data_IF_209566370006
#
_entry.id   IF_209566370006
#
_cell.length_a   1.000
_cell.length_b   1.000
_cell.length_c   1.000
_cell.angle_alpha   90.00
_cell.angle_beta   90.00
_cell.angle_gamma   90.00
#
_symmetry.space_group_name_H-M   'P 1'
#
loop_
_entity.id
_entity.type
_entity.pdbx_description
1 polymer ?
#
# COMPACT_ATOMS: atom_id res chain seq x y z
N UNK A 1 -6.87 -14.72 -35.83
CA UNK A 1 -7.19 -14.38 -34.80
C UNK A 1 -6.18 -14.66 -33.63
N UNK A 2 -5.82 -13.76 -32.77
CA UNK A 2 -5.07 -13.69 -31.61
C UNK A 2 -6.19 -14.55 -30.95
N UNK A 3 -5.66 -14.90 -29.94
CA UNK A 3 -6.85 -15.98 -28.74
C UNK A 3 -6.58 -15.31 -27.90
N UNK A 4 -7.37 -14.49 -27.66
CA UNK A 4 -7.60 -13.69 -25.85
C UNK A 4 -6.90 -14.95 -24.80
N UNK A 5 -6.06 -14.30 -24.30
CA UNK A 5 -5.39 -15.49 -23.15
C UNK A 5 -6.50 -15.15 -21.92
N UNK A 6 -7.22 -16.54 -21.49
CA UNK A 6 -7.84 -16.82 -20.62
C UNK A 6 -7.42 -16.35 -19.00
N UNK A 7 -8.42 -15.96 -18.50
CA UNK A 7 -8.67 -15.40 -17.56
C UNK A 7 -7.79 -16.43 -15.77
N UNK A 8 -8.22 -17.70 -16.33
CA UNK A 8 -7.63 -18.37 -15.13
C UNK A 8 -5.90 -18.57 -15.39
N UNK A 9 -5.07 -18.20 -16.95
CA UNK A 9 -3.70 -18.26 -16.87
C UNK A 9 -3.29 -17.35 -15.97
N UNK A 10 -3.83 -15.96 -15.64
CA UNK A 10 -3.71 -14.95 -14.93
C UNK A 10 -3.70 -15.36 -13.47
N UNK A 11 -4.62 -15.92 -13.48
CA UNK A 11 -5.07 -16.25 -12.30
C UNK A 11 -4.21 -17.11 -11.22
N UNK A 12 -3.69 -18.28 -11.98
CA UNK A 12 -3.22 -19.50 -11.55
C UNK A 12 -1.81 -18.71 -11.38
N UNK A 13 -1.00 -17.61 -12.12
CA UNK A 13 -0.09 -16.91 -12.12
C UNK A 13 0.14 -16.05 -10.73
N UNK A 14 -1.15 -15.49 -10.20
CA UNK A 14 -1.28 -14.31 -9.18
C UNK A 14 -1.37 -15.14 -8.09
N UNK A 15 -1.97 -16.14 -8.00
CA UNK A 15 -2.63 -17.23 -6.62
C UNK A 15 -1.40 -18.06 -6.28
N UNK A 16 -0.44 -18.04 -7.32
CA UNK A 16 0.86 -18.61 -6.79
C UNK A 16 1.71 -17.61 -5.90
N UNK A 17 1.25 -16.50 -5.97
CA UNK A 17 2.36 -15.59 -4.91
C UNK A 17 1.35 -15.53 -4.00
N UNK A 18 0.39 -16.05 -3.60
CA UNK A 18 -0.48 -16.20 -2.43
C UNK A 18 0.34 -16.84 -1.40
N UNK A 19 0.58 -17.81 -2.04
CA UNK A 19 1.06 -19.22 -0.81
C UNK A 19 2.69 -19.12 -1.51
N UNK A 20 3.90 -18.92 -0.37
CA UNK A 20 5.31 -19.32 -0.96
C UNK A 20 6.22 -20.49 -1.44
N UNK A 21 5.10 -21.75 -0.98
CA UNK A 21 5.29 -23.39 -1.11
C UNK A 21 4.71 -23.40 -2.69
N UNK A 22 3.54 -22.98 -3.41
CA UNK A 22 2.98 -22.63 -4.70
C UNK A 22 3.54 -22.15 -5.16
N UNK A 23 4.27 -21.36 -5.61
CA UNK A 23 5.44 -19.88 -6.60
C UNK A 23 6.85 -21.09 -6.18
N UNK A 24 7.21 -22.00 -5.47
CA UNK A 24 8.50 -22.84 -5.62
C UNK A 24 7.91 -23.81 -6.65
N UNK A 25 6.82 -24.56 -6.08
CA UNK A 25 6.42 -25.49 -7.00
C UNK A 25 6.05 -24.97 -8.56
N UNK A 26 5.68 -24.03 -9.34
CA UNK A 26 5.14 -23.68 -9.47
C UNK A 26 6.47 -22.92 -11.02
N UNK A 27 7.32 -22.19 -10.03
CA UNK A 27 8.53 -21.50 -10.58
C UNK A 27 9.40 -23.46 -11.27
N UNK A 28 9.26 -24.31 -10.21
CA UNK A 28 10.05 -25.81 -10.80
C UNK A 28 9.41 -26.13 -11.92
N UNK A 29 8.36 -25.89 -12.28
CA UNK A 29 7.39 -26.28 -13.59
C UNK A 29 7.75 -25.36 -14.42
N UNK A 30 8.52 -24.39 -14.47
CA UNK A 30 8.58 -23.26 -15.58
C UNK A 30 7.54 -22.55 -16.22
N UNK A 31 6.45 -22.89 -15.60
CA UNK A 31 5.09 -21.78 -15.52
C UNK A 31 5.31 -20.62 -15.35
N UNK A 32 5.92 -19.86 -14.28
CA UNK A 32 6.39 -18.45 -14.69
C UNK A 32 7.00 -18.51 -15.04
N UNK A 33 7.54 -17.23 -15.99
CA UNK A 33 8.67 -17.46 -16.34
C UNK A 33 9.48 -16.17 -15.89
N UNK A 34 11.17 -16.55 -15.97
CA UNK A 34 12.11 -15.74 -15.02
C UNK A 34 11.86 -14.10 -15.40
N UNK A 35 11.11 -13.48 -16.18
CA UNK A 35 10.52 -12.25 -16.11
C UNK A 35 9.60 -11.94 -15.97
N UNK A 36 8.48 -12.84 -15.72
CA UNK A 36 7.04 -12.07 -15.29
C UNK A 36 7.53 -12.18 -14.08
N UNK A 37 6.78 -10.69 -13.78
CA UNK A 37 6.75 -10.06 -11.85
C UNK A 37 4.86 -10.57 -11.78
N UNK A 38 4.86 -9.81 -10.34
CA UNK A 38 3.71 -10.15 -10.23
C UNK A 38 3.06 -8.55 -10.49
N UNK A 39 3.87 -7.65 -10.81
CA UNK A 39 3.24 -6.31 -11.38
C UNK A 39 3.09 -6.45 -12.70
N UNK A 40 3.70 -6.96 -13.44
CA UNK A 40 3.26 -7.32 -14.71
C UNK A 40 1.85 -7.71 -14.98
N UNK A 41 2.02 -9.19 -14.19
CA UNK A 41 0.65 -10.32 -14.49
C UNK A 41 -0.65 -8.83 -13.84
N UNK A 42 -0.74 -8.37 -12.84
CA UNK A 42 -1.87 -7.58 -12.29
C UNK A 42 -1.86 -6.37 -13.61
N UNK A 43 -1.14 -6.21 -14.01
CA UNK A 43 -1.18 -4.82 -15.33
C UNK A 43 -1.95 -5.09 -16.48
N UNK A 44 -1.61 -7.25 -16.92
CA UNK A 44 -1.95 -7.13 -17.61
C UNK A 44 -3.35 -7.72 -17.29
N UNK A 45 -4.19 -8.34 -16.21
CA UNK A 45 -5.26 -8.17 -15.56
C UNK A 45 -6.28 -7.33 -15.58
N UNK A 46 -5.45 -6.20 -14.94
CA UNK A 46 -5.98 -4.44 -14.91
C UNK A 46 -6.58 -4.04 -16.41
N UNK A 47 -5.13 -4.08 -17.60
CA UNK A 47 -6.08 -4.14 -19.03
C UNK A 47 -6.73 -4.82 -19.93
N UNK A 48 -7.09 -6.10 -19.20
CA UNK A 48 -7.92 -7.49 -20.11
C UNK A 48 -9.46 -7.09 -19.20
N UNK A 49 -9.50 -6.60 -17.77
CA UNK A 49 -10.61 -5.95 -17.29
C UNK A 49 -11.20 -4.60 -17.97
N UNK A 50 -10.52 -4.14 -18.48
CA UNK A 50 -10.63 -2.87 -18.74
C UNK A 50 -11.38 -2.79 -20.65
N UNK A 51 -10.38 -3.69 -21.55
CA UNK A 51 -10.27 -3.49 -22.51
C UNK A 51 -11.22 -4.82 -23.25
N UNK A 52 -11.11 -5.79 -22.48
CA UNK A 52 -11.94 -6.86 -23.63
C UNK A 52 -13.43 -6.93 -23.14
N UNK A 53 -13.80 -8.31 -23.60
CA UNK A 53 -15.18 -8.35 -23.91
C UNK A 53 -15.70 -8.44 -21.89
N UNK A 54 -17.38 -8.85 -22.07
CA UNK A 54 -17.67 -8.28 -20.62
C UNK A 54 -17.65 -9.93 -20.61
N UNK A 55 -18.03 -10.97 -21.10
CA UNK A 55 -17.78 -12.49 -21.19
C UNK A 55 -16.81 -12.44 -19.95
N UNK A 56 -15.58 -11.98 -20.79
CA UNK A 56 -14.02 -12.36 -19.94
C UNK A 56 -14.12 -11.53 -18.94
N UNK A 57 -14.75 -10.26 -18.38
CA UNK A 57 -15.06 -10.10 -17.24
C UNK A 57 -15.88 -10.96 -16.29
N UNK A 58 -16.99 -11.86 -16.86
CA UNK A 58 -17.78 -12.82 -16.35
C UNK A 58 -17.25 -13.23 -15.82
N UNK A 59 -16.38 -14.14 -16.96
CA UNK A 59 -15.40 -15.61 -16.64
C UNK A 59 -14.43 -15.09 -15.52
N UNK A 60 -14.14 -14.33 -15.37
CA UNK A 60 -12.78 -13.69 -14.38
C UNK A 60 -13.61 -13.45 -13.23
N UNK A 61 -14.77 -13.29 -12.80
CA UNK A 61 -16.03 -12.86 -11.66
C UNK A 61 -16.29 -14.27 -11.21
N UNK A 62 -16.76 -15.83 -11.93
CA UNK A 62 -17.48 -16.67 -11.84
C UNK A 62 -17.00 -17.02 -10.88
N UNK A 63 -17.90 -18.46 -10.08
CA UNK A 63 -17.28 -19.47 -9.83
C UNK A 63 -16.36 -19.97 -9.30
N UNK A 64 -16.21 -20.45 -10.84
CA UNK A 64 -14.87 -21.40 -11.01
C UNK A 64 -13.36 -20.68 -10.98
N UNK A 65 -13.44 -19.47 -11.22
CA UNK A 65 -11.86 -18.75 -11.28
C UNK A 65 -12.11 -17.54 -10.42
N UNK A 66 -13.20 -17.72 -9.39
CA UNK A 66 -12.86 -16.98 -7.99
C UNK A 66 -11.90 -15.43 -8.39
N UNK A 67 -11.53 -14.64 -8.88
CA UNK A 67 -10.62 -14.03 -9.54
C UNK A 67 -10.86 -12.32 -8.22
N UNK A 68 -12.14 -11.95 -8.48
CA UNK A 68 -12.20 -10.94 -7.27
C UNK A 68 -11.90 -11.55 -6.18
N UNK A 69 -11.90 -12.50 -5.45
CA UNK A 69 -11.34 -13.24 -3.92
C UNK A 69 -9.44 -13.30 -4.16
N UNK A 70 -9.49 -13.79 -5.23
CA UNK A 70 -7.55 -13.68 -5.56
C UNK A 70 -7.07 -12.57 -5.46
N UNK A 71 -7.75 -11.59 -5.88
CA UNK A 71 -7.27 -10.23 -6.31
C UNK A 71 -7.54 -9.46 -4.63
N UNK A 72 -8.43 -9.68 -4.10
CA UNK A 72 -8.41 -9.13 -2.77
C UNK A 72 -7.64 -9.55 -1.63
N UNK A 73 -7.19 -11.26 -1.83
CA UNK A 73 -6.31 -11.75 -0.73
C UNK A 73 -5.06 -11.39 -1.54
N UNK A 74 -4.80 -11.13 -2.51
CA UNK A 74 -3.13 -10.79 -2.99
C UNK A 74 -3.10 -9.01 -2.44
N UNK A 75 -4.18 -8.55 -2.59
CA UNK A 75 -3.76 -6.74 -2.23
C UNK A 75 -4.00 -6.74 -0.98
N UNK A 76 -4.65 -7.51 -0.05
CA UNK A 76 -4.74 -7.51 1.80
C UNK A 76 -2.92 -8.08 2.21
N UNK A 77 -2.70 -8.81 1.06
CA UNK A 77 -1.07 -9.38 1.31
C UNK A 77 -0.18 -8.57 1.61
N UNK A 78 -0.47 -7.73 0.24
CA UNK A 78 1.04 -6.35 0.03
C UNK A 78 0.38 -5.25 0.52
N UNK A 79 -0.62 -5.15 1.89
CA UNK A 79 -1.00 -4.17 2.75
C UNK A 79 -0.55 -4.67 4.09
N UNK A 80 0.21 -6.11 4.28
CA UNK A 80 0.39 -6.37 5.78
C UNK A 80 1.77 -5.78 5.70
N UNK A 81 1.78 -4.45 6.93
CA UNK A 81 2.61 -4.38 7.28
C UNK A 81 4.13 -4.92 7.76
N UNK A 82 3.51 -6.54 8.37
CA UNK A 82 4.74 -7.86 8.19
C UNK A 82 5.54 -7.75 6.87
N UNK A 83 4.88 -7.40 5.81
CA UNK A 83 5.66 -8.10 4.58
C UNK A 83 6.51 -6.69 4.08
N UNK A 84 6.31 -5.45 4.75
CA UNK A 84 7.30 -4.42 4.50
C UNK A 84 7.90 -3.87 6.09
N UNK A 85 8.72 -3.91 6.39
CA UNK A 85 9.18 -3.82 7.34
C UNK A 85 10.24 -2.18 6.99
N UNK A 86 9.67 -1.31 6.66
CA UNK A 86 9.94 0.36 6.15
C UNK A 86 9.09 1.19 7.08
N UNK A 87 9.11 1.61 8.17
CA UNK A 87 8.61 2.85 9.19
C UNK A 87 7.86 2.55 9.78
N UNK A 88 7.58 2.69 11.23
CA UNK A 88 6.32 3.14 11.85
C UNK A 88 6.25 4.37 11.18
N UNK A 89 4.74 4.34 10.70
CA UNK A 89 3.90 5.39 10.94
C UNK A 89 3.48 5.66 12.08
N UNK A 90 3.98 6.72 12.87
CA UNK A 90 3.85 7.32 13.93
C UNK A 90 2.78 8.36 13.59
N UNK A 91 1.31 8.15 13.58
CA UNK A 91 0.37 9.19 13.42
C UNK A 91 0.65 10.94 14.45
N UNK A 92 1.37 10.70 15.66
CA UNK A 92 1.72 11.97 16.62
C UNK A 92 2.77 12.57 16.01
N UNK A 93 3.67 12.74 15.09
CA UNK A 93 4.49 13.38 14.87
C UNK A 93 4.74 14.55 13.85
N UNK A 94 4.54 15.75 13.56
CA UNK A 94 4.55 16.66 12.39
C UNK A 94 6.62 16.43 11.93
N UNK A 95 6.02 16.13 10.64
CA UNK A 95 7.47 15.95 9.59
C UNK A 95 8.22 17.15 9.63
N UNK A 96 9.38 17.41 10.39
CA UNK A 96 10.89 18.20 10.54
C UNK A 96 11.73 17.87 9.48
N UNK A 97 12.04 18.07 8.53
CA UNK A 97 13.23 17.93 7.58
C UNK A 97 14.46 18.79 8.29
N UNK A 98 15.79 18.20 7.89
CA UNK A 98 16.74 18.86 7.79
C UNK A 98 17.99 18.18 9.26
N UNK A 99 19.03 17.09 9.16
CA UNK A 99 20.01 17.26 9.08
C UNK A 99 21.24 16.20 8.95
N UNK A 100 22.25 15.85 8.62
CA UNK A 100 22.59 14.96 8.42
C UNK A 100 23.91 14.59 9.46
N UNK A 101 24.22 13.24 9.17
CA UNK A 101 25.80 12.33 9.64
C UNK A 101 25.55 11.61 10.93
N UNK A 102 26.44 10.80 11.19
CA UNK A 102 27.41 10.23 10.70
C UNK A 102 27.03 8.27 10.61
N UNK A 103 28.34 7.89 9.42
CA UNK A 103 28.74 6.63 9.23
C UNK A 103 30.29 6.79 9.83
N UNK A 104 30.93 5.79 10.77
CA UNK A 104 32.18 5.67 11.33
C UNK A 104 32.35 4.71 10.39
N UNK A 105 33.33 4.48 9.45
CA UNK A 105 34.02 3.55 8.62
C UNK A 105 35.15 4.40 8.09
N UNK A 106 35.82 4.88 8.57
CA UNK A 106 37.29 5.13 7.91
C UNK A 106 38.13 4.54 7.50
N UNK A 107 38.56 3.98 6.59
CA UNK A 107 39.45 3.31 5.68
C UNK A 107 41.33 4.19 6.15
N UNK A 108 41.82 3.26 6.83
CA UNK A 108 43.01 4.08 6.38
C UNK A 108 44.13 3.28 5.69
N UNK A 109 44.98 4.32 4.29
CA UNK A 109 45.94 3.07 3.83
C UNK A 109 47.33 3.01 4.44
N UNK A 110 47.90 2.46 4.37
CA UNK A 110 49.66 1.68 5.18
C UNK A 110 50.65 2.95 4.06
N UNK A 111 51.44 3.15 5.70
CA UNK A 111 53.12 3.37 5.20
C UNK A 111 53.75 3.32 6.36
N UNK A 112 54.56 2.85 6.48
CA UNK A 112 55.92 3.17 6.63
C UNK A 112 56.48 3.01 8.48
N UNK A 113 57.14 1.92 8.48
CA UNK A 113 58.11 1.74 9.29
C UNK A 113 58.42 1.84 10.37
N UNK A 114 59.79 1.38 11.53
CA UNK A 114 60.35 1.21 12.46
C UNK A 114 60.20 1.17 13.78
N UNK A 115 61.13 -0.26 14.16
CA UNK A 115 61.98 -0.29 15.25
C UNK A 115 61.07 -0.42 17.13
N UNK A 116 61.88 -1.86 17.55
CA UNK A 116 61.86 -1.49 18.93
C UNK A 116 61.28 -2.27 19.99
N UNK A 117 61.34 -3.78 19.93
CA UNK A 117 62.46 -4.06 21.35
C UNK A 117 61.89 -4.71 22.79
N UNK A 118 61.74 -5.20 23.19
CA UNK A 118 62.20 -6.07 24.49
C UNK A 118 60.84 -6.10 25.46
N UNK A 119 61.19 -7.85 25.82
CA UNK A 119 61.55 -8.40 26.71
C UNK A 119 60.43 -8.53 27.73
N UNK A 120 60.12 -9.73 28.14
CA UNK A 120 59.98 -10.15 29.80
C UNK A 120 58.47 -10.16 30.05
N UNK A 121 58.11 -11.61 30.79
CA UNK A 121 58.60 -12.67 31.31
C UNK A 121 57.60 -13.02 32.31
N UNK A 122 57.77 -14.53 32.50
CA UNK A 122 56.62 -15.29 33.63
C UNK A 122 55.59 -14.97 33.50
N UNK A 123 54.67 -16.69 34.22
CA UNK A 123 54.74 -17.80 34.47
C UNK A 123 54.22 -18.47 34.62
N UNK A 124 54.39 -19.81 34.61
CA UNK A 124 54.39 -21.07 35.36
C UNK A 124 53.14 -21.55 35.58
N UNK A 125 53.07 -22.86 35.44
CA UNK A 125 51.24 -23.50 36.21
C UNK A 125 50.84 -25.08 35.22
N UNK A 126 51.84 -25.98 34.90
CA UNK A 126 51.69 -27.31 35.46
C UNK A 126 49.82 -27.55 35.39
N UNK A 127 50.02 -28.82 34.67
CA UNK A 127 49.86 -30.01 35.12
C UNK A 127 49.26 -30.87 33.88
N UNK A 128 50.08 -32.40 33.60
CA UNK A 128 50.24 -32.89 32.61
C UNK A 128 49.20 -34.26 32.68
N UNK A 129 48.60 -34.74 31.84
CA UNK A 129 48.45 -36.55 31.17
C UNK A 129 47.90 -36.96 30.03
N UNK A 130 48.81 -37.62 29.69
CA UNK A 130 48.33 -38.33 28.18
C UNK A 130 47.78 -39.26 27.90
N UNK A 131 47.27 -38.95 26.11
CA UNK A 131 47.05 -40.32 25.78
C UNK A 131 46.68 -40.30 24.07
N UNK A 132 47.23 -41.01 23.72
CA UNK A 132 47.24 -41.48 21.99
C UNK A 132 47.42 -40.79 20.59
N UNK A 133 47.84 -41.06 20.06
CA UNK A 133 48.63 -40.89 18.05
C UNK A 133 47.24 -40.70 17.27
N UNK A 134 46.84 -40.10 16.44
CA UNK A 134 47.54 -40.08 14.54
C UNK A 134 47.10 -39.32 13.87
N UNK A 135 48.02 -39.12 13.04
CA UNK A 135 47.90 -38.27 11.83
C UNK A 135 46.34 -37.92 10.98
N UNK A 136 45.48 -36.76 10.53
CA UNK A 136 45.82 -37.17 9.28
C UNK A 136 45.17 -35.46 8.70
N UNK A 137 45.78 -35.12 8.19
CA UNK A 137 45.59 -33.61 6.91
C UNK A 137 44.03 -33.76 6.34
N UNK A 138 43.30 -32.77 6.46
CA UNK A 138 42.40 -32.26 6.12
C UNK A 138 41.82 -30.76 6.00
N UNK A 139 42.73 -29.50 5.25
CA UNK A 139 42.61 -28.23 4.98
C UNK A 139 41.01 -28.66 4.52
N UNK A 140 39.99 -28.28 4.49
CA UNK A 140 38.65 -27.59 4.02
C UNK A 140 38.02 -26.44 4.63
N UNK A 141 38.37 -25.55 4.92
CA UNK A 141 37.90 -24.00 4.75
C UNK A 141 38.20 -23.12 3.80
N UNK A 142 37.23 -23.81 2.71
CA UNK A 142 36.79 -22.44 1.62
C UNK A 142 35.92 -21.17 2.71
N UNK A 143 36.27 -20.30 2.46
CA UNK A 143 35.49 -19.10 3.39
C UNK A 143 34.86 -18.84 2.29
N UNK A 144 33.20 -18.62 2.44
CA UNK A 144 32.67 -18.70 1.42
C UNK A 144 32.45 -16.62 1.76
N UNK A 145 32.55 -16.08 0.51
CA UNK A 145 32.42 -15.22 0.14
C UNK A 145 30.63 -14.65 0.57
N UNK A 146 30.40 -14.15 1.46
CA UNK A 146 28.94 -13.72 1.83
C UNK A 146 28.27 -13.07 0.70
N UNK A 147 28.26 -13.71 -0.84
CA UNK A 147 27.39 -13.27 -1.08
C UNK A 147 26.12 -12.91 -1.16
N UNK A 148 25.32 -11.81 -0.82
CA UNK A 148 23.75 -11.76 -0.38
C UNK A 148 23.00 -12.96 -1.02
N UNK A 149 22.49 -13.76 -0.69
CA UNK A 149 21.58 -14.76 -1.25
C UNK A 149 20.12 -13.95 -0.76
N UNK A 150 19.90 -12.76 -1.43
CA UNK A 150 18.80 -12.22 -2.15
C UNK A 150 17.94 -13.96 -2.54
N UNK A 151 17.04 -14.22 -1.45
CA UNK A 151 16.03 -15.52 -1.89
C UNK A 151 15.66 -15.56 -3.42
N UNK A 152 16.01 -16.43 -4.49
CA UNK A 152 15.37 -16.75 -5.79
C UNK A 152 13.78 -16.47 -5.62
N UNK A 153 12.80 -16.01 -4.47
CA UNK A 153 11.74 -15.57 -4.17
C UNK A 153 11.42 -14.33 -4.35
N UNK A 154 12.09 -13.33 -4.27
CA UNK A 154 12.47 -11.47 -4.24
C UNK A 154 12.47 -11.72 -5.76
N UNK A 155 13.42 -12.13 -6.50
CA UNK A 155 13.23 -11.83 -7.95
C UNK A 155 12.12 -11.95 -8.62
N UNK A 156 11.25 -12.39 -8.82
CA UNK A 156 9.78 -12.03 -9.15
C UNK A 156 8.76 -11.85 -8.45
N UNK A 157 8.78 -11.23 -7.35
CA UNK A 157 7.76 -10.12 -6.68
C UNK A 157 8.68 -8.56 -7.65
N UNK A 158 7.33 -8.28 -7.93
CA UNK A 158 7.23 -6.71 -8.67
C UNK A 158 7.36 -5.82 -7.54
N UNK A 159 7.20 -4.31 -7.70
CA UNK A 159 6.96 -3.34 -6.60
C UNK A 159 6.21 -3.56 -6.02
N UNK A 160 6.18 -3.81 -4.49
CA UNK A 160 5.09 -3.72 -4.17
C UNK A 160 3.97 -2.40 -4.35
N UNK A 161 4.47 -1.47 -4.25
CA UNK A 161 3.43 -0.20 -4.22
C UNK A 161 2.45 -0.02 -5.24
N UNK A 162 3.58 -0.86 -6.67
CA UNK A 162 3.06 -0.48 -7.85
C UNK A 162 1.52 -1.69 -7.77
N UNK A 163 2.00 -3.39 -7.07
CA UNK A 163 1.06 -4.26 -7.44
C UNK A 163 -0.32 -3.71 -6.49
N UNK A 164 0.05 -2.73 -5.45
CA UNK A 164 -1.36 -1.80 -4.56
C UNK A 164 -2.18 -1.20 -6.10
N UNK A 165 -1.23 -0.45 -6.04
CA UNK A 165 -1.81 0.71 -7.27
C UNK A 165 -2.79 0.13 -8.40
N UNK A 166 -1.93 -0.81 -9.20
CA UNK A 166 -3.16 -2.00 -10.12
C UNK A 166 -3.73 -2.71 -9.63
N UNK A 167 -3.13 -3.60 -8.14
CA UNK A 167 -5.01 -3.98 -8.09
C UNK A 167 -6.29 -3.18 -7.51
N UNK A 168 -5.77 -1.93 -6.90
CA UNK A 168 -6.87 -0.57 -7.14
C UNK A 168 -7.76 -0.43 -8.39
N UNK A 169 -6.55 -0.45 -9.35
CA UNK A 169 -6.95 0.18 -11.08
C UNK A 169 -7.87 -1.29 -11.22
N UNK A 170 -7.45 -2.59 -11.00
CA UNK A 170 -8.40 -3.68 -11.56
C UNK A 170 -9.89 -3.44 -10.40
N UNK A 171 -9.71 -3.42 -9.22
CA UNK A 171 -11.02 -2.62 -8.46
C UNK A 171 -12.01 -2.19 -9.36
N UNK A 172 -11.58 -0.96 -9.83
CA UNK A 172 -12.21 0.30 -10.69
C UNK A 172 -12.37 -0.29 -11.88
N UNK A 173 -12.10 -1.42 -12.49
CA UNK A 173 -12.31 -1.92 -13.53
C UNK A 173 -13.43 -2.84 -13.56
N UNK A 174 -13.72 -3.91 -12.52
CA UNK A 174 -14.61 -4.62 -12.19
C UNK A 174 -15.49 -3.86 -11.86
N UNK A 175 -16.02 -2.79 -11.46
CA UNK A 175 -16.51 -2.18 -10.20
C UNK A 175 -17.27 -1.13 -12.03
N UNK A 176 -16.64 -1.47 -12.48
CA UNK A 176 -17.32 -0.41 -13.98
C UNK A 176 -18.28 -1.58 -14.66
N UNK A 177 -18.90 -2.75 -14.09
CA UNK A 177 -19.80 -3.61 -14.34
C UNK A 177 -20.79 -3.87 -13.21
N UNK A 178 -22.09 -3.95 -13.68
CA UNK A 178 -23.16 -4.30 -12.39
C UNK A 178 -22.77 -5.35 -11.57
N UNK A 179 -22.36 -6.51 -12.28
CA UNK A 179 -22.30 -7.70 -11.73
C UNK A 179 -20.73 -7.46 -10.51
N UNK A 180 -20.00 -7.05 -11.29
CA UNK A 180 -18.63 -6.84 -10.77
C UNK A 180 -18.88 -5.72 -9.53
N UNK A 181 -19.43 -4.57 -9.78
CA UNK A 181 -19.95 -3.90 -8.44
C UNK A 181 -20.62 -4.49 -7.38
N UNK A 182 -21.63 -4.68 -7.55
CA UNK A 182 -22.32 -6.09 -6.68
C UNK A 182 -21.35 -7.30 -6.10
N UNK A 183 -20.52 -7.46 -6.48
CA UNK A 183 -19.74 -8.59 -5.87
C UNK A 183 -18.76 -7.69 -5.06
N UNK A 184 -18.12 -6.67 -5.50
CA UNK A 184 -17.35 -5.60 -4.65
C UNK A 184 -18.04 -5.48 -3.58
N UNK A 185 -19.62 -4.74 -4.07
CA UNK A 185 -19.77 -3.85 -2.13
C UNK A 185 -20.28 -5.07 -1.94
N UNK A 186 -21.07 -6.45 -2.24
CA UNK A 186 -21.23 -7.26 -0.95
C UNK A 186 -19.64 -7.93 -0.33
N UNK A 187 -19.19 -7.80 -0.79
CA UNK A 187 -17.40 -8.15 -0.21
C UNK A 187 -16.60 -7.14 1.13
N UNK A 188 -17.21 -7.10 2.51
CA UNK A 188 -16.70 -6.25 3.27
C UNK A 188 -15.22 -5.75 3.37
N UNK A 189 -14.59 -7.11 3.17
CA UNK A 189 -12.64 -6.96 3.08
C UNK A 189 -12.60 -6.69 1.49
N UNK A 190 -13.12 -6.55 0.68
CA UNK A 190 -12.57 -5.64 -0.91
C UNK A 190 -12.84 -4.83 -0.61
N UNK A 191 -13.79 -4.13 0.23
CA UNK A 191 -13.96 -2.52 0.79
C UNK A 191 -12.98 -2.24 1.64
N UNK A 192 -12.71 -2.74 2.46
CA UNK A 192 -11.67 -2.32 3.46
C UNK A 192 -10.36 -1.81 2.76
N UNK A 193 -9.86 -3.66 1.66
CA UNK A 193 -8.68 -3.05 1.28
C UNK A 193 -8.70 -1.87 0.34
N UNK A 194 -9.51 -1.37 0.02
CA UNK A 194 -9.59 0.07 -1.17
C UNK A 194 -9.61 0.87 0.26
N UNK A 195 -9.81 1.20 0.94
CA UNK A 195 -9.95 2.10 2.34
C UNK A 195 -8.59 2.00 3.03
N UNK A 196 -8.01 0.77 3.03
CA UNK A 196 -6.59 0.57 3.36
C UNK A 196 -5.16 1.39 2.55
N UNK A 197 -5.62 1.17 1.21
CA UNK A 197 -4.88 2.11 -0.15
C UNK A 197 -4.58 3.20 0.09
N UNK A 198 -5.10 4.13 1.22
CA UNK A 198 -4.94 5.14 1.37
C UNK A 198 -3.68 5.71 1.96
N UNK A 199 -3.01 4.51 2.26
CA UNK A 199 -1.95 4.49 3.29
C UNK A 199 -0.32 4.42 1.99
N UNK A 200 -1.42 4.36 0.91
CA UNK A 200 0.02 3.89 -0.10
C UNK A 200 0.51 5.38 -0.43
N UNK A 201 1.85 5.26 -0.92
CA UNK A 201 2.94 6.64 -0.84
C UNK A 201 2.13 7.90 -2.02
N UNK A 202 2.00 6.83 -3.21
CA UNK A 202 1.63 7.62 -4.12
C UNK A 202 0.67 8.79 -3.94
N UNK A 203 0.34 9.72 -4.30
CA UNK A 203 -1.11 10.53 -4.40
C UNK A 203 -2.00 10.21 -5.62
N UNK A 204 -1.93 9.79 -6.57
CA UNK A 204 -2.77 8.98 -7.76
C UNK A 204 -2.92 8.16 -7.17
N UNK A 205 -2.69 7.31 -6.78
CA UNK A 205 -3.31 5.88 -5.61
C UNK A 205 -4.27 6.60 -4.90
N UNK A 206 -3.91 7.41 -3.65
CA UNK A 206 -4.96 7.98 -2.91
C UNK A 206 -5.98 8.74 -3.60
N UNK A 207 -5.78 9.50 -4.64
CA UNK A 207 -6.93 10.11 -5.50
C UNK A 207 -7.86 8.68 -5.75
N UNK A 208 -7.49 7.85 -6.92
CA UNK A 208 -8.53 6.35 -6.81
C UNK A 208 -9.14 6.58 -6.06
N UNK A 209 -8.62 5.69 -5.04
CA UNK A 209 -8.92 5.11 -3.76
C UNK A 209 -10.59 5.87 -3.13
N UNK A 210 -9.63 7.28 -3.26
CA UNK A 210 -11.12 8.25 -2.42
C UNK A 210 -12.21 8.49 -4.02
N UNK A 211 -11.70 8.50 -4.82
CA UNK A 211 -13.08 8.57 -5.78
C UNK A 211 -13.80 6.93 -6.16
N UNK A 212 -12.92 6.19 -5.55
CA UNK A 212 -14.07 4.73 -5.69
C UNK A 212 -14.81 4.65 -4.59
N UNK A 213 -14.06 5.38 -3.12
CA UNK A 213 -14.99 5.34 -1.95
C UNK A 213 -15.77 5.86 -2.16
N UNK A 214 -15.77 7.67 -2.66
CA UNK A 214 -16.88 8.27 -3.08
C UNK A 214 -17.93 7.95 -3.87
N UNK A 215 -17.68 6.64 -4.86
CA UNK A 215 -18.95 6.46 -6.06
C UNK A 215 -19.36 5.21 -5.11
N UNK A 216 -18.92 4.67 -3.93
CA UNK A 216 -19.44 3.39 -3.07
C UNK A 216 -20.56 4.10 -2.38
N UNK A 217 -20.06 5.45 -1.96
CA UNK A 217 -20.91 5.99 -0.79
C UNK A 217 -22.48 6.24 -1.69
N UNK A 218 -21.92 6.90 -2.63
CA UNK A 218 -23.18 7.36 -3.54
C UNK A 218 -24.49 6.48 -3.30
N UNK A 219 -24.81 4.86 -3.60
CA UNK A 219 -25.49 4.01 -3.89
C UNK A 219 -26.20 3.63 -2.92
N UNK A 220 -27.46 3.42 -2.64
CA UNK A 220 -28.32 2.76 -1.90
C UNK A 220 -27.39 1.97 -1.00
N UNK A 221 -27.56 2.28 0.41
CA UNK A 221 -26.60 1.22 1.92
C UNK A 221 -25.26 1.49 1.18
N UNK A 222 -24.65 1.80 0.76
CA UNK A 222 -23.25 2.39 0.27
C UNK A 222 -22.67 3.25 1.78
N UNK A 223 -23.25 4.17 1.88
CA UNK A 223 -22.88 5.19 3.13
C UNK A 223 -22.70 4.13 4.34
N UNK A 224 -23.17 3.44 4.72
CA UNK A 224 -23.01 2.35 5.88
C UNK A 224 -22.11 1.65 5.50
N UNK A 225 -21.45 1.22 4.35
CA UNK A 225 -20.60 0.22 3.95
C UNK A 225 -19.18 1.05 4.12
N UNK A 226 -19.22 1.99 3.40
CA UNK A 226 -17.45 3.00 3.82
C UNK A 226 -17.49 3.67 5.43
N UNK A 227 -18.71 4.44 5.23
CA UNK A 227 -18.37 4.42 7.44
C UNK A 227 -17.72 3.13 7.65
N UNK A 228 -18.52 1.86 7.82
CA UNK A 228 -18.03 0.86 8.66
C UNK A 228 -16.35 0.50 8.33
N UNK A 229 -16.04 0.40 7.05
CA UNK A 229 -14.63 0.93 6.48
C UNK A 229 -14.08 1.50 7.32
N UNK A 230 -14.14 2.52 7.34
CA UNK A 230 -13.07 3.56 8.06
C UNK A 230 -13.61 3.57 9.83
N UNK A 231 -14.31 3.02 10.11
CA UNK A 231 -14.20 2.43 11.42
C UNK A 231 -13.61 1.52 11.90
N UNK A 232 -13.30 0.11 10.94
CA UNK A 232 -12.41 -0.42 11.44
C UNK A 232 -11.10 -0.27 10.73
N UNK A 233 -11.50 0.90 9.49
CA UNK A 233 -9.12 1.36 9.84
C UNK A 233 -9.14 2.59 11.12
N UNK A 234 -10.16 3.29 11.98
CA UNK A 234 -9.73 3.67 12.89
C UNK A 234 -8.95 2.45 14.15
N UNK A 235 -9.97 1.71 14.46
CA UNK A 235 -9.59 0.51 15.04
C UNK A 235 -8.23 -0.55 14.79
N UNK A 236 -7.81 -0.51 13.83
CA UNK A 236 -6.10 -0.77 13.33
C UNK A 236 -5.22 -0.03 13.35
N UNK A 237 -5.71 0.95 13.03
CA UNK A 237 -4.47 1.98 13.07
C UNK A 237 -4.80 3.20 13.95
N UNK A 238 -5.56 2.56 15.00
CA UNK A 238 -5.69 3.83 16.56
C UNK A 238 -5.97 5.04 16.07
N UNK A 239 -6.70 5.02 14.92
CA UNK A 239 -7.10 6.57 14.84
C UNK A 239 -8.27 6.91 16.02
N UNK A 240 -8.01 8.49 16.74
CA UNK A 240 -8.22 8.97 17.89
C UNK A 240 -9.86 9.30 17.14
N UNK A 241 -9.89 9.80 15.72
CA UNK A 241 -11.17 10.42 15.09
C UNK A 241 -11.26 9.28 13.83
N UNK A 242 -12.06 8.51 13.27
CA UNK A 242 -12.16 8.17 12.10
C UNK A 242 -11.99 9.62 11.35
N UNK A 243 -11.32 8.72 9.83
CA UNK A 243 -10.96 9.79 8.84
C UNK A 243 -9.43 10.48 9.20
N UNK A 244 -8.84 10.86 10.10
CA UNK A 244 -7.85 11.49 10.99
C UNK A 244 -6.64 11.33 9.99
N UNK A 245 -6.24 9.79 9.08
CA UNK A 245 -5.21 10.01 8.46
C UNK A 245 -5.50 10.45 6.87
N UNK A 246 -6.48 10.03 6.45
CA UNK A 246 -6.97 10.79 5.04
C UNK A 246 -6.90 12.29 5.76
N UNK A 247 -7.62 12.74 6.30
CA UNK A 247 -7.40 14.58 6.45
C UNK A 247 -6.14 14.67 6.89
N UNK A 248 -4.89 14.47 7.66
CA UNK A 248 -3.68 14.58 7.32
C UNK A 248 -3.09 14.74 6.45
N UNK A 249 -3.17 13.57 5.47
CA UNK A 249 -2.79 13.74 3.85
C UNK A 249 -3.03 14.94 3.23
N UNK A 250 -4.57 15.45 3.58
CA UNK A 250 -5.38 16.20 2.77
C UNK A 250 -5.05 17.53 3.56
N UNK A 251 -4.71 17.64 4.42
CA UNK A 251 -4.14 18.70 4.99
C UNK A 251 -2.64 19.42 4.83
N UNK A 252 -2.26 18.34 5.07
CA UNK A 252 -0.27 18.67 4.60
C UNK A 252 -0.04 17.58 3.70
N UNK A 253 -0.49 17.72 1.98
CA UNK A 253 0.43 16.73 1.23
C UNK A 253 2.00 16.87 1.09
N UNK A 254 2.75 16.08 0.46
CA UNK A 254 3.79 16.23 0.80
C UNK A 254 4.35 17.24 -0.44
N UNK A 255 3.13 17.11 -1.34
CA UNK A 255 3.60 18.30 -2.59
C UNK A 255 1.90 18.25 -2.81
N UNK A 256 1.65 19.57 -3.63
CA UNK A 256 0.46 20.34 -4.22
C UNK A 256 0.27 19.23 -5.35
N UNK A 257 -1.74 18.43 -5.10
CA UNK A 257 -1.73 17.31 -6.33
C UNK A 257 -3.44 17.61 -6.50
N UNK A 258 -3.70 18.31 -7.19
CA UNK A 258 -5.30 18.91 -7.85
C UNK A 258 -6.36 17.82 -7.55
N UNK A 259 -6.06 16.82 -7.94
CA UNK A 259 -7.08 15.70 -8.44
C UNK A 259 -7.01 14.54 -6.83
N UNK A 260 -5.66 14.69 -6.26
CA UNK A 260 -6.33 13.98 -4.80
C UNK A 260 -7.19 15.31 -3.69
N UNK A 261 -6.75 16.22 -4.02
CA UNK A 261 -7.64 17.44 -3.03
C UNK A 261 -8.90 17.80 -3.53
N UNK A 262 -9.16 17.47 -4.80
CA UNK A 262 -10.30 18.01 -5.65
C UNK A 262 -11.14 16.82 -5.07
N UNK A 263 -10.95 15.19 -5.10
CA UNK A 263 -11.02 13.93 -4.61
C UNK A 263 -11.53 13.82 -3.21
N UNK A 264 -10.51 14.38 -2.39
CA UNK A 264 -10.86 14.42 -0.35
C UNK A 264 -11.95 15.44 -0.61
N UNK A 265 -12.50 16.29 -1.07
CA UNK A 265 -13.82 17.35 -0.96
C UNK A 265 -14.72 16.99 -1.45
N UNK A 266 -14.39 16.13 -2.47
CA UNK A 266 -15.33 15.35 -2.65
C UNK A 266 -16.37 14.35 -2.24
N UNK A 267 -15.45 13.59 -2.02
CA UNK A 267 -15.81 12.55 -0.69
C UNK A 267 -16.15 12.91 0.49
N UNK A 268 -15.62 14.25 1.38
CA UNK A 268 -16.13 14.54 2.06
C UNK A 268 -17.38 15.11 2.75
N UNK A 269 -17.41 15.61 1.15
CA UNK A 269 -19.33 16.09 0.54
C UNK A 269 -20.56 14.87 0.94
N UNK A 270 -19.40 14.18 -0.76
CA UNK A 270 -20.46 12.89 -0.54
C UNK A 270 -20.87 12.53 0.84
N UNK A 271 -19.65 11.99 1.89
CA UNK A 271 -20.09 11.78 2.92
C UNK A 271 -20.65 12.11 4.20
N UNK A 272 -20.91 12.90 4.04
CA UNK A 272 -22.10 14.28 4.72
C UNK A 272 -22.82 14.27 4.53
N UNK A 273 -23.13 14.37 2.87
CA UNK A 273 -24.54 14.87 2.58
C UNK A 273 -25.04 13.66 1.67
N UNK A 274 -24.76 12.38 1.64
CA UNK A 274 -25.76 10.89 1.32
C UNK A 274 -26.45 10.61 2.35
N UNK A 275 -26.36 10.80 3.46
CA UNK A 275 -27.07 10.55 4.71
C UNK A 275 -28.33 11.06 4.63
N UNK A 276 -29.50 10.65 4.89
CA UNK A 276 -30.68 11.10 5.05
C UNK A 276 -31.14 11.72 6.39
N UNK A 277 -30.58 10.79 7.63
CA UNK A 277 -30.73 11.81 8.98
C UNK A 277 -30.18 13.14 8.96
N UNK A 278 -30.84 14.40 9.25
CA UNK A 278 -29.97 15.34 9.23
C UNK A 278 -29.31 15.31 10.76
N UNK A 279 -29.49 14.81 11.70
CA UNK A 279 -28.96 15.07 12.96
C UNK A 279 -27.79 13.75 12.63
N UNK A 280 -27.57 12.59 11.85
CA UNK A 280 -26.43 12.45 11.73
C UNK A 280 -25.24 12.68 10.64
N UNK A 281 -26.14 13.87 9.64
CA UNK A 281 -25.28 14.91 8.85
C UNK A 281 -25.22 15.87 10.01
N UNK A 282 -25.33 16.25 10.71
CA UNK A 282 -24.76 17.68 11.49
C UNK A 282 -23.57 16.88 12.33
N UNK A 283 -23.51 15.65 12.94
CA UNK A 283 -22.23 14.88 13.97
C UNK A 283 -21.77 14.68 12.57
N UNK A 284 -21.71 13.81 11.59
CA UNK A 284 -20.56 13.66 10.46
C UNK A 284 -20.05 15.27 10.47
N UNK A 285 -20.66 16.44 10.17
CA UNK A 285 -20.05 17.49 9.49
C UNK A 285 -19.35 18.24 11.32
N UNK A 286 -20.06 18.09 12.23
CA UNK A 286 -19.17 18.38 13.19
C UNK A 286 -18.22 17.36 13.77
N UNK A 287 -17.68 16.49 13.35
CA UNK A 287 -16.55 15.13 13.30
C UNK A 287 -15.65 16.10 12.01
N UNK A 288 -15.60 16.12 11.01
CA UNK A 288 -14.84 17.22 9.96
C UNK A 288 -14.71 18.26 10.53
N UNK A 289 -15.35 19.11 11.36
CA UNK A 289 -14.80 20.12 12.07
C UNK A 289 -14.16 20.15 13.09
N UNK A 290 -14.03 19.37 13.69
CA UNK A 290 -13.20 18.80 14.86
C UNK A 290 -11.73 18.51 14.15
N UNK A 291 -11.61 17.68 12.99
CA UNK A 291 -10.12 17.30 12.62
C UNK A 291 -9.87 18.94 12.13
N UNK A 292 -10.00 20.11 11.90
CA UNK A 292 -9.68 21.51 11.50
C UNK A 292 -10.32 21.66 9.67
N UNK A 293 -11.33 20.84 9.09
CA UNK A 293 -11.92 21.15 8.02
C UNK A 293 -12.16 22.81 7.81
N UNK A 294 -12.84 23.34 8.82
CA UNK A 294 -13.15 24.53 8.38
C UNK A 294 -12.14 25.81 8.12
N UNK A 295 -10.66 25.41 8.98
CA UNK A 295 -9.25 26.67 8.71
C UNK A 295 -8.87 25.93 7.48
N UNK A 296 -8.85 24.61 7.07
CA UNK A 296 -8.01 24.57 5.47
C UNK A 296 -9.16 25.26 4.56
N UNK A 297 -10.21 24.83 4.99
CA UNK A 297 -11.02 25.41 3.83
C UNK A 297 -11.12 27.04 3.38
N UNK A 298 -10.82 27.67 4.43
CA UNK A 298 -10.71 28.99 4.49
C UNK A 298 -8.75 29.89 4.10
N UNK A 299 -8.43 28.73 4.61
CA UNK A 299 -6.85 28.69 3.71
C UNK A 299 -6.85 28.70 2.77
N UNK A 300 -7.90 27.75 1.53
CA UNK A 300 -7.60 27.18 1.08
C UNK A 300 -8.52 28.47 -0.21
N UNK A 301 -8.95 29.36 0.09
CA UNK A 301 -9.81 30.37 -0.23
C UNK A 301 -8.64 31.38 -0.83
N UNK A 302 -7.96 31.86 0.56
CA UNK A 302 -6.80 32.86 0.36
C UNK A 302 -6.02 32.71 -0.62
N UNK A 303 -5.32 31.15 -1.39
CA UNK A 303 -4.38 31.35 -2.34
C UNK A 303 -4.92 31.22 -3.64
N UNK A 304 -5.51 32.21 -3.78
CA UNK A 304 -6.40 32.27 -5.24
C UNK A 304 -5.77 31.71 -6.30
N UNK A 305 -4.71 31.68 -6.71
CA UNK A 305 -4.23 31.23 -8.12
C UNK A 305 -3.40 30.07 -8.14
N UNK A 306 -3.47 28.85 -7.81
CA UNK A 306 -3.68 27.52 -8.52
C UNK A 306 -5.19 26.51 -7.87
N UNK A 307 -5.27 27.19 -6.30
CA UNK A 307 -6.74 26.41 -5.48
C UNK A 307 -8.13 26.72 -6.10
N UNK A 308 -8.27 27.70 -7.45
CA UNK A 308 -9.51 27.70 -7.95
C UNK A 308 -10.45 26.77 -8.53
N UNK A 309 -9.75 25.56 -8.48
CA UNK A 309 -10.51 23.97 -9.25
C UNK A 309 -11.34 23.70 -7.63
N UNK A 310 -10.35 23.77 -6.86
CA UNK A 310 -10.90 22.87 -5.46
C UNK A 310 -11.89 23.83 -4.82
N UNK A 311 -11.55 25.19 -4.57
CA UNK A 311 -12.45 26.18 -4.17
C UNK A 311 -14.02 25.99 -4.56
N UNK A 312 -13.99 26.10 -5.92
CA UNK A 312 -15.54 26.05 -6.28
C UNK A 312 -16.44 24.66 -6.36
N UNK A 313 -15.67 23.83 -5.76
CA UNK A 313 -16.19 22.24 -5.46
C UNK A 313 -16.65 22.95 -3.91
N UNK A 314 -16.00 23.50 -2.68
CA UNK A 314 -16.50 23.82 -1.52
C UNK A 314 -16.84 25.11 -1.13
N UNK A 315 -17.89 25.82 -1.46
CA UNK A 315 -18.42 26.92 -1.13
C UNK A 315 -19.20 26.28 0.25
N UNK A 316 -18.81 27.81 1.08
CA UNK A 316 -19.66 27.63 2.32
C UNK A 316 -21.17 28.66 2.03
N UNK A 317 -22.20 28.22 2.15
CA UNK A 317 -23.35 29.36 1.92
C UNK A 317 -23.34 29.87 3.01
N UNK A 318 -23.57 31.15 2.77
CA UNK A 318 -23.36 32.65 3.69
C UNK A 318 -24.80 32.49 4.54
N UNK A 319 -25.18 31.78 5.82
CA UNK A 319 -26.07 31.77 6.46
C UNK A 319 -26.64 30.20 6.75
N UNK A 320 -25.83 29.12 6.44
CA UNK A 320 -25.83 27.67 6.75
C UNK A 320 -24.84 27.08 7.38
N UNK A 321 -24.44 26.71 8.28
CA UNK A 321 -23.29 25.51 8.88
C UNK A 321 -23.16 24.82 8.03
N UNK A 322 -23.45 24.55 6.61
CA UNK A 322 -23.49 23.48 5.87
C UNK A 322 -22.11 24.13 4.18
N UNK A 323 -21.81 22.87 4.39
CA UNK A 323 -20.58 22.86 3.30
C UNK A 323 -21.68 22.71 1.91
N UNK A 324 -21.90 23.47 0.94
CA UNK A 324 -22.24 22.94 -0.28
C UNK A 324 -21.72 22.63 -1.34
N UNK A 325 -21.65 21.57 -1.62
CA UNK A 325 -20.70 21.40 -3.51
C UNK A 325 -22.22 21.53 -4.82
N UNK A 326 -21.83 22.58 -5.44
CA UNK A 326 -22.19 22.52 -6.88
C UNK A 326 -21.36 21.25 -7.27
N UNK A 327 -21.70 20.10 -7.64
CA UNK A 327 -21.83 19.41 -9.29
C UNK A 327 -22.37 20.08 -9.89
N UNK A 328 -20.95 20.46 -10.91
CA UNK A 328 -21.58 21.30 -12.31
C UNK A 328 -21.50 19.87 -13.34
#
# INVERSE_FOLDING_TARGET
MHDVTGPSVYLAKLSAYLDKKALKALKKKKIIGEQETSTAILKHIEISLRTNSIDWVYQFLDSEHNGLKILVDYMNQMQDPSMFCATPFDPALPSCSSTPSLTSGAFHYPTGAVIGNDTSNGSIGTHNSSYYEDSKSSSLFKKATAASSKSIVAKNIGDPEDDVHVCVSCMRAIMNNRIGFQMVFNDSQAIYCIARSILHQSLRTKALVVELLAAICMVTGGHEVVIEAFNRFRVEYKEVHRFQTLFGFFKNPPEFHVDFMTACIQFINVVVHSTDDNTYRLALQHEFTQLGLDELLESLKTNESEQFQIARGASKSRGERTWRIRLT
#
